data_IF_116385158841
#
_entry.id   IF_116385158841
#
_cell.length_a   1.000
_cell.length_b   1.000
_cell.length_c   1.000
_cell.angle_alpha   90.00
_cell.angle_beta   90.00
_cell.angle_gamma   90.00
#
_symmetry.space_group_name_H-M   'P 1'
#
loop_
_entity.id
_entity.type
_entity.pdbx_description
1 polymer ?
#
# COMPACT_ATOMS: atom_id res chain seq x y z
N UNK A 1 3.47 -21.09 -25.66
CA UNK A 1 2.36 -20.58 -24.74
C UNK A 1 1.47 -22.02 -24.95
N UNK A 2 0.89 -22.38 -23.87
CA UNK A 2 -0.23 -23.19 -23.92
C UNK A 2 -2.04 -22.02 -23.78
N UNK A 3 -2.66 -22.56 -24.61
CA UNK A 3 -4.06 -21.56 -24.42
C UNK A 3 -4.20 -21.45 -23.20
N UNK A 4 -4.15 -21.65 -22.31
CA UNK A 4 -4.32 -21.84 -20.91
C UNK A 4 -3.65 -20.58 -20.54
N UNK A 5 -2.24 -20.24 -20.44
CA UNK A 5 -1.09 -19.46 -20.47
C UNK A 5 -1.90 -18.17 -21.04
N UNK A 6 -2.05 -18.17 -22.26
CA UNK A 6 -2.71 -17.01 -22.73
C UNK A 6 -4.08 -16.33 -22.12
N UNK A 7 -4.76 -17.54 -21.54
CA UNK A 7 -5.87 -16.92 -21.18
C UNK A 7 -5.59 -16.48 -19.63
N UNK A 8 -4.69 -16.69 -19.00
CA UNK A 8 -4.05 -15.97 -17.56
C UNK A 8 -3.88 -14.97 -18.03
N UNK A 9 -2.98 -14.74 -18.91
CA UNK A 9 -2.41 -13.46 -19.43
C UNK A 9 -3.22 -12.40 -19.81
N UNK A 10 -4.41 -12.59 -20.64
CA UNK A 10 -5.48 -11.91 -21.31
C UNK A 10 -6.25 -11.57 -19.72
N UNK A 11 -6.65 -11.76 -18.95
CA UNK A 11 -7.57 -12.14 -17.42
C UNK A 11 -6.76 -11.04 -16.41
N UNK A 12 -5.27 -11.40 -16.95
CA UNK A 12 -4.87 -10.71 -15.92
C UNK A 12 -4.47 -9.07 -16.26
N UNK A 13 -3.74 -8.64 -17.48
CA UNK A 13 -4.17 -7.62 -18.30
C UNK A 13 -4.98 -6.86 -18.29
N UNK A 14 -6.83 -7.47 -18.85
CA UNK A 14 -8.04 -6.88 -18.79
C UNK A 14 -8.33 -6.48 -17.13
N UNK A 15 -7.98 -7.18 -16.41
CA UNK A 15 -8.56 -6.52 -14.92
C UNK A 15 -7.68 -5.59 -14.74
N UNK A 16 -6.08 -5.61 -14.86
CA UNK A 16 -5.43 -4.93 -14.71
C UNK A 16 -6.01 -3.11 -15.17
N UNK A 17 -6.46 -3.18 -16.04
CA UNK A 17 -7.00 -2.18 -17.21
C UNK A 17 -8.64 -1.68 -16.24
N UNK A 18 -9.20 -2.48 -15.96
CA UNK A 18 -10.20 -2.49 -15.26
C UNK A 18 -10.17 -1.56 -13.65
N UNK A 19 -8.82 -2.29 -12.68
CA UNK A 19 -8.49 -1.56 -11.90
C UNK A 19 -8.09 0.08 -12.03
N UNK A 20 -7.05 -0.13 -13.30
CA UNK A 20 -6.54 1.14 -13.39
C UNK A 20 -7.64 2.40 -14.13
N UNK A 21 -8.86 1.90 -14.42
CA UNK A 21 -10.04 2.31 -15.34
C UNK A 21 -10.94 2.60 -13.94
N UNK A 22 -10.92 2.91 -13.18
CA UNK A 22 -11.75 2.24 -11.65
C UNK A 22 -13.14 4.04 -11.79
N UNK A 23 -12.01 4.98 -11.85
CA UNK A 23 -12.98 5.85 -12.02
C UNK A 23 -13.63 6.06 -13.20
N UNK A 24 -13.43 5.48 -14.44
CA UNK A 24 -14.60 5.45 -15.49
C UNK A 24 -15.44 4.62 -15.33
N UNK A 25 -15.22 3.77 -15.09
CA UNK A 25 -15.83 2.25 -14.71
C UNK A 25 -17.16 2.41 -13.68
N UNK A 26 -16.44 2.76 -12.61
CA UNK A 26 -17.37 2.58 -11.16
C UNK A 26 -17.89 1.70 -10.66
N UNK A 27 -16.19 0.35 -11.37
CA UNK A 27 -16.57 -0.64 -10.44
C UNK A 27 -15.27 -1.13 -9.54
N UNK A 28 -15.82 -1.58 -8.51
CA UNK A 28 -15.07 -1.24 -7.34
C UNK A 28 -13.49 -2.64 -7.64
N UNK A 29 -12.43 -1.74 -7.38
CA UNK A 29 -11.10 -2.62 -7.94
C UNK A 29 -10.81 -3.70 -6.77
N UNK A 30 -11.51 -3.97 -5.86
CA UNK A 30 -11.30 -5.04 -4.69
C UNK A 30 -11.49 -6.15 -5.47
N UNK A 31 -13.30 -6.16 -6.03
CA UNK A 31 -14.08 -7.13 -6.79
C UNK A 31 -13.49 -7.39 -7.72
N UNK A 32 -12.77 -6.66 -8.86
CA UNK A 32 -12.43 -6.92 -9.97
C UNK A 32 -10.82 -7.95 -9.46
N UNK A 33 -9.97 -6.94 -8.67
CA UNK A 33 -8.96 -7.68 -8.09
C UNK A 33 -9.42 -9.40 -7.89
N UNK A 34 -10.26 -9.55 -6.77
CA UNK A 34 -11.04 -10.76 -6.49
C UNK A 34 -11.27 -12.04 -7.62
N UNK A 35 -12.11 -11.07 -8.30
CA UNK A 35 -12.54 -12.18 -9.72
C UNK A 35 -11.07 -12.43 -10.47
N UNK A 36 -10.12 -11.59 -10.54
CA UNK A 36 -8.84 -11.48 -11.15
C UNK A 36 -8.46 -13.09 -10.61
N UNK A 37 -8.34 -13.29 -9.24
CA UNK A 37 -7.78 -14.13 -8.44
C UNK A 37 -8.16 -15.29 -8.81
N UNK A 38 -9.56 -15.60 -8.94
CA UNK A 38 -10.38 -16.74 -9.09
C UNK A 38 -10.19 -17.51 -10.20
N UNK A 39 -10.20 -16.12 -11.49
CA UNK A 39 -9.90 -16.87 -12.71
C UNK A 39 -8.62 -17.32 -13.02
N UNK A 40 -7.57 -16.65 -12.56
CA UNK A 40 -6.01 -16.84 -12.88
C UNK A 40 -5.84 -18.23 -12.06
N UNK A 41 -6.41 -18.12 -11.53
CA UNK A 41 -6.15 -19.57 -9.68
C UNK A 41 -6.97 -20.75 -10.70
N UNK A 42 -8.13 -20.47 -11.31
CA UNK A 42 -8.98 -22.07 -12.07
C UNK A 42 -8.36 -22.05 -13.64
N UNK A 43 -7.54 -20.98 -14.11
CA UNK A 43 -6.83 -21.40 -15.45
C UNK A 43 -5.73 -22.20 -14.74
N UNK A 44 -5.07 -21.68 -13.92
CA UNK A 44 -3.73 -22.48 -13.08
C UNK A 44 -4.48 -24.25 -12.76
N UNK A 45 -5.21 -24.44 -12.41
CA UNK A 45 -5.27 -25.24 -12.07
C UNK A 45 -6.12 -26.64 -12.96
N UNK A 46 -6.14 -26.14 -13.66
CA UNK A 46 -7.06 -26.96 -15.09
C UNK A 46 -5.98 -27.68 -15.80
N UNK A 47 -4.33 -26.79 -15.84
CA UNK A 47 -2.97 -27.71 -16.35
C UNK A 47 -1.68 -27.25 -15.56
N UNK A 48 -1.63 -27.56 -14.07
CA UNK A 48 -0.86 -27.36 -13.68
C UNK A 48 0.67 -27.90 -13.68
N UNK A 49 0.61 -28.79 -14.51
CA UNK A 49 1.87 -29.44 -15.25
C UNK A 49 2.34 -28.70 -16.08
N UNK A 50 1.95 -27.90 -16.73
CA UNK A 50 2.59 -26.99 -17.52
C UNK A 50 3.41 -25.84 -16.86
N UNK A 51 3.25 -26.00 -15.47
CA UNK A 51 3.99 -24.85 -14.62
C UNK A 51 4.69 -25.32 -13.97
N UNK A 52 4.42 -26.66 -13.30
CA UNK A 52 5.28 -26.84 -12.41
C UNK A 52 5.64 -28.06 -13.45
N UNK A 53 7.38 -28.54 -13.09
CA UNK A 53 8.02 -29.38 -13.71
C UNK A 53 8.71 -30.13 -13.01
N UNK A 54 9.50 -31.72 -13.53
CA UNK A 54 9.82 -32.24 -12.26
C UNK A 54 8.98 -33.12 -11.32
N UNK A 55 7.96 -32.91 -11.53
CA UNK A 55 7.27 -33.82 -10.13
C UNK A 55 5.89 -34.66 -11.29
N UNK A 56 5.98 -35.95 -10.50
CA UNK A 56 4.64 -37.07 -11.03
C UNK A 56 3.42 -36.85 -10.90
N UNK A 57 2.90 -37.06 -11.64
CA UNK A 57 1.22 -36.87 -11.69
C UNK A 57 0.92 -37.02 -10.35
N UNK A 58 0.97 -38.12 -9.79
CA UNK A 58 0.45 -37.99 -8.23
C UNK A 58 1.33 -36.96 -7.19
N UNK A 59 2.20 -36.59 -7.49
CA UNK A 59 3.02 -35.53 -6.90
C UNK A 59 2.64 -33.98 -6.94
N UNK A 60 2.00 -33.90 -8.37
CA UNK A 60 1.22 -32.57 -8.69
C UNK A 60 0.39 -32.31 -7.96
N UNK A 61 -0.81 -32.98 -7.04
CA UNK A 61 -1.61 -32.31 -6.28
C UNK A 61 -1.21 -31.75 -5.05
N UNK A 62 -0.13 -32.40 -4.65
CA UNK A 62 1.01 -31.87 -3.37
C UNK A 62 1.39 -30.71 -3.96
N UNK A 63 2.32 -30.99 -4.68
CA UNK A 63 3.10 -29.63 -5.34
C UNK A 63 2.15 -28.25 -5.23
N UNK A 64 1.15 -28.54 -6.07
CA UNK A 64 0.09 -27.36 -5.74
C UNK A 64 -0.45 -27.18 -5.05
N UNK A 65 -0.70 -27.93 -3.99
CA UNK A 65 -1.13 -27.40 -2.47
C UNK A 65 0.11 -26.29 -1.64
N UNK A 66 0.83 -27.60 -1.86
CA UNK A 66 2.11 -26.74 -1.13
C UNK A 66 2.70 -25.39 -2.10
N UNK A 67 2.00 -24.94 -2.80
CA UNK A 67 2.12 -23.44 -3.82
C UNK A 67 1.23 -22.62 -2.82
N UNK A 68 -0.01 -23.15 -2.90
CA UNK A 68 -1.28 -22.71 -2.09
C UNK A 68 -0.75 -21.83 -1.17
N UNK A 69 -0.41 -22.94 -0.53
CA UNK A 69 -0.13 -22.86 1.53
C UNK A 69 1.13 -21.39 1.55
N UNK A 70 2.00 -21.60 0.74
CA UNK A 70 3.41 -20.90 0.96
C UNK A 70 2.60 -19.44 0.76
N UNK A 71 1.63 -19.34 -0.79
CA UNK A 71 1.36 -17.77 -1.23
C UNK A 71 0.51 -17.57 -0.24
N UNK A 72 -0.47 -18.36 0.44
CA UNK A 72 -1.66 -17.50 1.30
C UNK A 72 -0.50 -17.55 2.78
N UNK A 73 0.20 -18.32 3.44
CA UNK A 73 0.81 -17.63 4.42
C UNK A 73 1.64 -16.52 4.23
N UNK A 74 1.94 -16.41 3.21
CA UNK A 74 3.36 -15.00 2.71
C UNK A 74 2.23 -14.07 2.88
N UNK A 75 0.87 -13.95 1.87
CA UNK A 75 -0.21 -12.64 1.87
C UNK A 75 -0.93 -12.47 3.68
N UNK A 76 -0.79 -13.87 4.37
CA UNK A 76 -1.52 -13.74 5.65
C UNK A 76 -0.58 -13.05 6.55
N UNK A 77 0.61 -13.10 6.43
CA UNK A 77 1.63 -12.61 7.58
C UNK A 77 1.33 -10.86 7.26
N UNK A 78 1.55 -10.24 5.80
CA UNK A 78 1.20 -9.15 5.70
C UNK A 78 -0.06 -8.69 5.63
N UNK A 79 -1.15 -8.82 6.20
CA UNK A 79 -2.45 -9.13 6.53
C UNK A 79 -2.76 -8.98 7.75
N UNK A 80 -2.66 -9.63 8.55
CA UNK A 80 -2.47 -9.29 9.60
C UNK A 80 -1.29 -8.67 10.22
N UNK A 81 -0.20 -8.32 9.74
CA UNK A 81 0.84 -7.30 10.27
C UNK A 81 -0.12 -5.65 10.00
N UNK A 82 -0.78 -5.52 9.13
CA UNK A 82 -2.05 -4.38 8.51
C UNK A 82 -2.76 -4.26 9.56
N UNK A 83 -3.65 -5.28 9.96
CA UNK A 83 -4.69 -5.35 10.40
C UNK A 83 -4.15 -4.49 11.92
N UNK A 84 -3.48 -5.40 12.61
CA UNK A 84 -2.21 -4.94 13.57
C UNK A 84 -2.02 -3.29 13.92
N UNK A 85 -1.22 -2.95 13.14
CA UNK A 85 -0.84 -1.80 12.92
C UNK A 85 -2.48 -0.85 12.77
N UNK A 86 -3.08 -1.19 11.55
CA UNK A 86 -4.25 -0.16 11.82
C UNK A 86 -4.84 -0.03 13.28
N UNK A 87 -5.16 -1.23 13.39
CA UNK A 87 -5.33 -0.90 15.10
C UNK A 87 -4.96 -0.50 16.51
N UNK A 88 -4.15 -0.37 16.25
CA UNK A 88 -2.69 0.37 17.30
C UNK A 88 -2.89 1.89 16.86
N UNK A 89 -3.34 2.19 15.39
CA UNK A 89 -3.45 3.21 15.44
C UNK A 89 -4.78 4.38 15.40
N UNK A 90 -5.33 3.37 15.23
CA UNK A 90 -7.30 3.67 15.62
C UNK A 90 -7.42 4.18 17.32
N UNK A 91 -6.55 3.09 18.01
CA UNK A 91 -6.59 3.52 19.35
C UNK A 91 -5.90 4.69 19.61
N UNK A 92 -5.00 5.05 19.07
CA UNK A 92 -4.23 6.39 19.52
C UNK A 92 -4.96 7.42 19.26
N UNK A 93 -5.41 7.43 17.64
CA UNK A 93 -6.51 8.73 17.23
C UNK A 93 -7.74 8.78 18.21
N UNK A 94 -8.45 7.78 19.16
CA UNK A 94 -9.21 7.54 19.54
C UNK A 94 -8.91 8.16 20.84
N UNK A 95 -7.83 7.83 21.41
CA UNK A 95 -7.33 8.50 22.69
C UNK A 95 -5.88 9.70 22.60
N UNK A 96 -6.61 10.74 21.17
CA UNK A 96 -6.10 11.97 21.21
C UNK A 96 -4.91 12.36 21.00
N UNK A 97 -4.18 11.05 20.47
CA UNK A 97 -2.62 11.13 20.22
C UNK A 97 -2.09 11.74 18.77
N UNK A 98 -2.83 12.23 18.20
CA UNK A 98 -2.43 13.43 17.23
C UNK A 98 -2.80 14.79 17.54
N UNK A 99 -3.25 15.47 18.55
CA UNK A 99 -3.80 16.24 18.95
C UNK A 99 -2.52 17.38 18.72
N UNK A 100 -1.03 16.57 19.42
CA UNK A 100 0.28 17.21 19.33
C UNK A 100 0.23 17.97 17.51
N UNK A 101 0.28 17.18 17.10
CA UNK A 101 -0.01 17.18 15.36
C UNK A 101 -0.47 18.43 14.84
N UNK A 102 -2.49 18.60 15.53
CA UNK A 102 -2.88 19.63 15.30
C UNK A 102 -2.52 21.16 16.10
N UNK A 103 -1.61 20.88 17.24
CA UNK A 103 -1.13 22.17 17.97
C UNK A 103 0.38 22.56 17.25
N UNK A 104 0.92 21.78 16.69
CA UNK A 104 1.77 22.20 16.16
C UNK A 104 2.09 22.75 14.43
N UNK A 105 0.24 22.72 14.30
CA UNK A 105 0.19 22.88 12.64
C UNK A 105 -0.83 24.56 12.88
N UNK A 106 -1.11 24.49 13.97
CA UNK A 106 -1.08 26.12 14.27
C UNK A 106 -0.41 27.18 14.09
N UNK A 107 -1.13 27.59 13.22
CA UNK A 107 -0.07 29.07 12.65
C UNK A 107 -0.92 30.13 11.83
N UNK A 108 -0.34 31.07 11.36
CA UNK A 108 -0.94 32.09 10.66
C UNK A 108 -0.80 32.24 9.19
N UNK A 109 0.48 31.65 9.30
CA UNK A 109 1.42 32.02 7.64
C UNK A 109 0.89 31.12 6.54
N UNK A 110 0.41 30.65 5.94
CA UNK A 110 0.57 30.01 4.82
C UNK A 110 1.41 29.11 4.47
N UNK A 111 2.72 30.07 4.09
CA UNK A 111 4.02 29.48 3.83
C UNK A 111 4.50 28.23 5.27
N UNK A 112 4.39 29.04 6.43
CA UNK A 112 4.50 28.06 7.67
C UNK A 112 3.90 26.69 7.68
N UNK A 113 2.46 27.33 7.36
CA UNK A 113 1.78 26.01 7.16
C UNK A 113 1.93 25.02 6.04
N UNK A 114 2.57 25.03 5.23
CA UNK A 114 3.05 24.48 4.16
C UNK A 114 3.79 23.34 4.65
N UNK A 115 5.14 24.52 4.89
CA UNK A 115 5.96 23.12 5.29
C UNK A 115 5.87 22.48 6.50
N UNK A 116 4.81 23.05 7.93
CA UNK A 116 4.70 22.38 8.95
C UNK A 116 3.99 21.35 8.21
N UNK A 117 2.81 21.22 7.64
CA UNK A 117 2.26 19.83 6.63
C UNK A 117 3.53 18.49 6.45
N UNK A 118 3.91 19.26 5.01
CA UNK A 118 5.11 18.53 4.77
C UNK A 118 5.80 17.36 5.40
N UNK A 119 6.72 18.22 6.56
CA UNK A 119 8.00 18.14 7.31
C UNK A 119 6.65 17.07 7.97
N UNK A 120 5.45 17.02 8.94
CA UNK A 120 5.01 16.39 9.88
C UNK A 120 4.66 14.83 9.52
N UNK A 121 3.55 15.14 8.10
CA UNK A 121 3.12 14.27 7.35
C UNK A 121 4.65 13.22 6.47
N UNK A 122 5.68 13.44 6.65
CA UNK A 122 6.64 12.26 5.58
C UNK A 122 7.25 11.81 7.14
N UNK A 123 7.40 12.58 8.44
CA UNK A 123 7.96 11.62 9.44
C UNK A 123 7.17 11.02 9.89
N UNK A 124 5.28 11.14 9.99
CA UNK A 124 4.77 10.76 10.51
C UNK A 124 4.15 9.56 9.92
N UNK A 125 4.37 9.45 8.14
CA UNK A 125 4.22 8.59 7.40
C UNK A 125 5.13 7.34 7.16
N UNK A 126 6.40 7.48 8.01
CA UNK A 126 7.45 6.62 8.22
C UNK A 126 7.37 5.93 9.10
N UNK A 127 6.37 6.47 10.01
CA UNK A 127 5.87 5.37 11.31
C UNK A 127 4.76 4.94 11.12
N UNK A 128 3.55 5.17 10.47
CA UNK A 128 2.13 4.76 10.81
C UNK A 128 1.82 4.06 9.25
N UNK A 129 2.07 4.49 7.85
CA UNK A 129 1.42 3.93 6.77
C UNK A 129 1.26 5.73 5.65
N UNK A 130 1.29 5.50 4.79
CA UNK A 130 1.36 6.18 3.95
C UNK A 130 -0.67 6.76 3.87
N UNK A 131 -1.59 5.37 3.69
CA UNK A 131 -2.43 5.72 3.86
C UNK A 131 -3.75 6.52 4.68
N UNK A 132 -3.01 6.10 6.32
CA UNK A 132 -3.39 6.42 7.41
C UNK A 132 -2.84 7.69 8.13
N UNK A 133 -1.46 7.88 7.54
CA UNK A 133 -1.38 9.13 7.61
C UNK A 133 -1.91 10.19 6.68
N UNK A 134 -2.40 10.53 5.78
CA UNK A 134 -2.97 10.98 4.74
C UNK A 134 -4.52 11.11 4.99
N UNK A 135 -4.85 9.98 5.47
CA UNK A 135 -6.21 10.30 5.86
C UNK A 135 -6.71 11.21 7.32
N UNK A 136 -5.58 10.98 8.45
CA UNK A 136 -5.59 11.83 9.67
C UNK A 136 -5.22 12.82 9.41
N UNK A 137 -4.03 13.35 8.90
CA UNK A 137 -3.22 14.31 8.29
C UNK A 137 -4.99 15.50 7.33
N UNK A 138 -5.49 14.88 6.23
CA UNK A 138 -6.62 15.30 5.56
C UNK A 138 -7.79 15.54 6.99
N UNK A 139 -7.82 15.09 7.73
CA UNK A 139 -9.17 15.07 8.91
C UNK A 139 -8.73 16.57 9.42
N UNK A 140 -7.22 16.66 9.68
CA UNK A 140 -6.38 17.70 10.58
C UNK A 140 -6.96 19.10 9.75
N UNK A 141 -6.50 18.59 8.64
CA UNK A 141 -6.52 19.94 7.67
C UNK A 141 -7.76 20.94 7.24
N UNK A 142 -8.62 19.74 7.14
CA UNK A 142 -10.11 20.32 6.79
C UNK A 142 -10.87 21.23 8.43
N UNK A 143 -10.05 20.62 9.53
CA UNK A 143 -10.72 21.29 10.54
C UNK A 143 -9.64 23.14 11.04
N UNK A 144 -8.81 22.53 10.11
CA UNK A 144 -8.08 24.15 10.30
C UNK A 144 -7.93 24.95 8.87
N UNK A 145 -8.08 24.62 7.84
CA UNK A 145 -8.43 25.32 6.64
C UNK A 145 -9.72 25.27 6.21
N UNK A 146 -10.09 26.69 6.32
CA UNK A 146 -11.55 26.60 5.88
C UNK A 146 -11.96 27.18 3.96
N UNK A 147 -10.70 27.41 3.40
CA UNK A 147 -11.10 27.52 1.76
C UNK A 147 -10.55 26.38 1.34
N UNK A 148 -11.26 26.29 -0.02
CA UNK A 148 -11.48 25.45 -0.75
C UNK A 148 -10.14 25.23 -1.28
N UNK A 149 -9.81 26.00 -2.10
CA UNK A 149 -8.82 26.11 -2.89
C UNK A 149 -7.29 25.76 -2.25
N UNK A 150 -7.05 26.45 -1.11
CA UNK A 150 -5.99 26.48 -0.05
C UNK A 150 -5.99 24.83 0.31
N UNK A 151 -6.95 24.26 0.52
CA UNK A 151 -7.28 23.19 1.64
C UNK A 151 -6.91 22.09 0.47
N UNK A 152 -6.91 21.71 -1.26
CA UNK A 152 -7.01 21.20 -1.69
C UNK A 152 -5.49 21.23 -2.15
N UNK A 153 -4.88 22.52 -2.07
CA UNK A 153 -3.45 22.67 -2.15
C UNK A 153 -2.59 21.40 -1.55
N UNK A 154 -3.07 21.83 0.21
CA UNK A 154 -2.49 21.55 1.16
C UNK A 154 -2.68 19.63 1.06
N UNK A 155 -3.57 19.66 0.22
CA UNK A 155 -4.37 17.89 0.97
C UNK A 155 -3.49 17.39 -0.42
N UNK A 156 -3.09 18.16 -1.69
CA UNK A 156 -2.13 17.44 -2.39
C UNK A 156 -0.50 17.52 -2.09
N UNK A 157 -0.10 18.35 -1.21
CA UNK A 157 0.99 17.98 -0.77
C UNK A 157 1.00 16.88 0.33
N UNK A 158 0.04 16.80 1.56
CA UNK A 158 0.13 15.75 2.14
C UNK A 158 0.30 14.73 1.58
N UNK A 159 -0.40 13.83 0.66
CA UNK A 159 -0.28 12.92 -0.13
C UNK A 159 1.15 12.67 -0.83
N UNK A 160 1.83 14.12 -1.83
CA UNK A 160 3.03 13.68 -1.87
C UNK A 160 4.14 13.06 -0.68
N UNK A 161 3.40 13.80 0.23
CA UNK A 161 4.55 13.74 1.31
C UNK A 161 4.56 12.57 2.22
N UNK A 162 3.23 11.97 2.24
CA UNK A 162 2.39 10.69 2.62
C UNK A 162 3.63 9.78 2.33
N UNK A 163 3.98 9.15 0.70
CA UNK A 163 3.71 8.82 -0.35
C UNK A 163 5.71 8.85 -0.12
N UNK A 164 6.21 9.82 -0.14
CA UNK A 164 7.49 10.21 0.61
C UNK A 164 7.91 9.51 1.19
N UNK A 165 7.39 9.81 2.50
CA UNK A 165 7.63 9.58 3.54
C UNK A 165 7.87 8.43 4.19
N UNK A 166 6.06 7.77 3.39
CA UNK A 166 6.20 6.31 3.24
C UNK A 166 7.07 4.97 2.57
N UNK A 167 7.83 5.76 1.61
CA UNK A 167 8.89 4.79 0.96
C UNK A 167 10.22 4.19 1.37
N UNK A 168 10.77 5.52 2.58
CA UNK A 168 11.99 4.82 2.91
C UNK A 168 11.87 4.49 4.27
N UNK A 169 11.11 4.00 4.53
CA UNK A 169 10.50 3.04 5.91
C UNK A 169 10.24 1.94 5.58
N UNK A 170 10.73 0.70 6.23
CA UNK A 170 9.96 -0.82 5.74
C UNK A 170 8.56 -1.01 6.35
N UNK A 171 8.12 0.06 7.52
CA UNK A 171 6.57 -0.17 8.25
C UNK A 171 5.79 0.98 7.22
N UNK A 172 6.21 1.91 6.25
CA UNK A 172 6.00 3.39 5.91
C UNK A 172 4.75 3.04 4.45
N UNK A 173 5.47 2.12 4.15
CA UNK A 173 4.23 1.85 2.92
C UNK A 173 4.06 -0.25 2.66
N UNK A 174 3.06 -0.40 2.37
CA UNK A 174 2.92 -1.59 2.11
C UNK A 174 3.65 -2.78 0.80
N UNK A 175 4.27 -1.77 -0.20
CA UNK A 175 5.31 -2.25 -0.46
C UNK A 175 6.41 -2.44 0.15
N UNK A 176 6.78 -2.11 0.60
CA UNK A 176 8.43 -2.32 1.77
C UNK A 176 8.29 -3.48 2.74
N UNK A 177 6.79 -3.08 2.88
CA UNK A 177 6.44 -4.37 4.13
C UNK A 177 6.44 -5.81 3.62
N UNK A 178 6.07 -5.68 2.11
CA UNK A 178 5.98 -7.23 1.69
C UNK A 178 7.26 -7.64 1.23
N UNK A 179 7.76 -6.53 1.12
CA UNK A 179 9.52 -6.68 0.45
C UNK A 179 10.44 -6.98 1.80
N UNK A 180 10.50 -6.62 2.94
CA UNK A 180 10.84 -6.89 4.22
C UNK A 180 10.72 -7.87 4.43
N UNK A 181 9.04 -8.31 5.10
CA UNK A 181 8.80 -9.83 5.47
C UNK A 181 9.61 -10.81 4.47
N UNK A 182 9.52 -10.58 2.90
CA UNK A 182 10.19 -11.52 2.82
C UNK A 182 11.56 -12.15 2.51
N UNK A 183 12.32 -11.19 3.59
CA UNK A 183 13.59 -10.81 3.50
C UNK A 183 14.79 -10.65 2.27
N UNK A 184 13.85 -9.57 0.78
CA UNK A 184 14.37 -8.87 -0.02
C UNK A 184 15.21 -7.73 0.53
N UNK A 185 14.87 -7.62 1.56
CA UNK A 185 15.49 -6.31 1.71
C UNK A 185 15.78 -5.43 3.34
N UNK A 186 16.29 -5.22 3.67
CA UNK A 186 16.59 -4.70 5.07
C UNK A 186 16.46 -3.27 5.69
N UNK A 187 15.79 -3.58 6.69
CA UNK A 187 14.94 -1.87 7.63
C UNK A 187 16.16 -0.54 7.58
N UNK A 188 17.77 -1.29 7.58
CA UNK A 188 18.63 -0.14 7.99
C UNK A 188 19.38 -0.42 6.27
N UNK A 189 19.11 -0.79 5.32
CA UNK A 189 19.37 -0.39 3.89
C UNK A 189 18.14 0.09 2.95
N UNK A 190 17.34 -0.18 3.34
CA UNK A 190 16.04 0.99 3.14
C UNK A 190 16.02 2.77 3.70
N UNK A 191 16.00 2.71 4.80
CA UNK A 191 16.46 3.77 5.37
C UNK A 191 17.72 4.48 4.51
N UNK A 192 19.21 3.91 4.96
CA UNK A 192 20.34 4.45 4.07
C UNK A 192 19.83 4.98 2.66
N UNK A 193 19.03 4.03 1.60
CA UNK A 193 19.42 4.52 0.04
C UNK A 193 18.33 4.79 -0.24
N UNK A 194 17.22 4.99 0.21
CA UNK A 194 15.66 5.52 -0.11
C UNK A 194 16.01 6.92 0.96
N UNK A 195 16.20 7.09 1.57
CA UNK A 195 16.23 8.67 2.80
C UNK A 195 15.79 9.70 1.98
N UNK A 196 17.13 9.77 1.38
CA UNK A 196 17.57 10.98 0.21
C UNK A 196 16.52 11.25 -0.64
N UNK A 197 16.98 10.50 -1.48
CA UNK A 197 15.59 10.31 -2.87
C UNK A 197 14.13 10.80 -2.58
N UNK A 198 13.70 10.47 -0.63
CA UNK A 198 12.49 10.69 -0.77
C UNK A 198 12.62 12.39 0.01
N UNK A 199 13.40 12.61 0.54
CA UNK A 199 13.37 14.24 1.08
C UNK A 199 13.70 14.79 -0.36
N UNK A 200 13.91 14.31 -1.47
CA UNK A 200 13.80 15.11 -2.27
C UNK A 200 12.60 15.14 -3.33
N UNK A 201 12.16 14.41 -3.15
CA UNK A 201 10.54 14.14 -4.04
C UNK A 201 9.66 14.79 -3.03
N UNK A 202 9.88 14.86 -1.86
CA UNK A 202 8.98 15.65 -0.59
C UNK A 202 9.02 17.30 -0.94
N UNK A 203 10.07 17.73 -1.76
CA UNK A 203 10.47 19.37 -1.83
C UNK A 203 10.10 19.66 -3.07
#
# INVERSE_FOLDING_TARGET
MTSLTLAIVIVFITGYLCIALESVTKVNKAAVALLMFVFCWTFFMLDPGAYITGVSSEGLVNAVSEAIEHHLGSTSTTLFFLMGAMTIVEIVDQNGGFNFVRDTLKTKSKRALLWRIAIMTFFLSAILDNLTTSIVMVMILRKLVHDRKDRLVYASLIIISANSGGAFSPIGDVTTIMLWNKGLITAAGVIKEIFIPSVISMV
#
